data_IF_496368408900
#
_entry.id   IF_496368408900
#
_cell.length_a   1.000
_cell.length_b   1.000
_cell.length_c   1.000
_cell.angle_alpha   90.00
_cell.angle_beta   90.00
_cell.angle_gamma   90.00
#
_symmetry.space_group_name_H-M   'P 1'
#
loop_
_entity.id
_entity.type
_entity.pdbx_description
1 polymer ?
#
# COMPACT_ATOMS: atom_id res chain seq x y z
N UNK A 1 11.66 -49.17 31.86
CA UNK A 1 12.35 -50.22 31.35
C UNK A 1 12.83 -49.78 29.97
N UNK A 2 12.81 -48.70 29.68
CA UNK A 2 13.20 -48.02 28.28
C UNK A 2 14.43 -47.38 28.28
N UNK A 3 14.73 -47.16 29.51
CA UNK A 3 16.05 -46.14 29.14
C UNK A 3 17.43 -47.08 28.98
N UNK A 4 17.43 -48.55 29.82
CA UNK A 4 18.72 -49.25 29.75
C UNK A 4 19.22 -50.10 27.99
N UNK A 5 18.08 -50.12 27.67
CA UNK A 5 18.13 -50.69 26.11
C UNK A 5 18.81 -49.64 25.25
N UNK A 6 18.88 -48.19 25.45
CA UNK A 6 19.58 -47.52 24.39
C UNK A 6 20.86 -46.95 24.79
N UNK A 7 21.51 -46.87 26.26
CA UNK A 7 22.47 -46.81 26.62
C UNK A 7 22.92 -48.22 26.41
N UNK A 8 22.57 -49.74 26.55
CA UNK A 8 23.28 -50.88 26.26
C UNK A 8 23.61 -50.94 24.48
N UNK A 9 22.64 -50.14 23.67
CA UNK A 9 22.99 -50.68 22.25
C UNK A 9 24.11 -49.10 22.04
N UNK A 10 24.22 -48.22 22.44
CA UNK A 10 24.99 -46.86 22.30
C UNK A 10 26.78 -47.83 22.82
N UNK A 11 26.67 -48.28 24.17
CA UNK A 11 27.42 -49.08 24.70
C UNK A 11 28.23 -50.41 23.38
N UNK A 12 27.42 -50.80 22.85
CA UNK A 12 27.78 -52.00 22.24
C UNK A 12 27.88 -50.85 20.43
N UNK A 13 27.73 -50.01 20.58
CA UNK A 13 27.91 -49.15 19.55
C UNK A 13 29.26 -48.67 18.95
N UNK A 14 30.00 -48.53 20.96
CA UNK A 14 30.77 -48.01 20.88
C UNK A 14 30.81 -46.27 20.85
N UNK A 15 29.32 -45.97 21.16
CA UNK A 15 29.29 -44.29 20.99
C UNK A 15 29.17 -44.26 22.55
N UNK A 16 30.06 -43.45 23.39
CA UNK A 16 30.00 -42.59 24.64
C UNK A 16 28.52 -41.96 24.85
N UNK A 17 27.99 -42.20 26.06
CA UNK A 17 26.76 -41.15 26.43
C UNK A 17 26.76 -39.71 25.85
N UNK A 18 27.49 -38.89 26.13
CA UNK A 18 27.80 -37.68 26.26
C UNK A 18 28.13 -37.23 24.77
N UNK A 19 28.67 -38.21 23.84
CA UNK A 19 28.83 -38.18 22.24
C UNK A 19 27.72 -37.49 21.82
N UNK A 20 26.77 -38.74 22.11
CA UNK A 20 25.43 -39.09 21.47
C UNK A 20 24.57 -38.01 22.13
N UNK A 21 24.53 -37.61 23.45
CA UNK A 21 23.56 -36.40 23.80
C UNK A 21 23.90 -35.04 22.93
N UNK A 22 25.59 -34.84 22.94
CA UNK A 22 26.20 -33.70 22.39
C UNK A 22 25.36 -33.66 20.64
N UNK A 23 25.27 -34.71 20.41
CA UNK A 23 24.70 -34.90 18.43
C UNK A 23 23.36 -34.88 18.58
N UNK A 24 22.54 -34.88 19.59
CA UNK A 24 21.34 -34.67 19.51
C UNK A 24 20.98 -33.21 20.16
N UNK A 25 21.77 -32.75 20.84
CA UNK A 25 21.47 -31.57 20.95
C UNK A 25 21.84 -30.12 20.12
N UNK A 26 23.10 -30.48 19.41
CA UNK A 26 23.71 -29.96 18.20
C UNK A 26 22.45 -30.14 16.82
N UNK A 27 21.76 -31.22 16.80
CA UNK A 27 21.14 -31.62 16.03
C UNK A 27 19.83 -30.42 16.00
N UNK A 28 19.04 -30.15 17.32
CA UNK A 28 18.40 -29.42 17.69
C UNK A 28 18.63 -28.03 18.13
N UNK A 29 20.03 -27.32 18.12
CA UNK A 29 19.90 -26.23 18.11
C UNK A 29 20.22 -25.68 16.45
N UNK A 30 20.73 -26.39 15.24
CA UNK A 30 20.47 -26.65 14.04
C UNK A 30 19.03 -26.00 13.61
N UNK A 31 18.08 -26.74 14.28
CA UNK A 31 16.87 -26.67 13.86
C UNK A 31 16.01 -25.19 14.38
N UNK A 32 16.73 -24.76 15.95
CA UNK A 32 16.16 -23.53 16.30
C UNK A 32 16.62 -22.26 15.55
N UNK A 33 17.66 -22.65 15.19
CA UNK A 33 18.75 -21.49 13.98
C UNK A 33 17.79 -21.39 12.83
N UNK A 34 17.61 -22.46 11.85
CA UNK A 34 16.97 -22.27 11.17
C UNK A 34 15.25 -21.72 11.25
N UNK A 35 15.26 -21.90 12.73
CA UNK A 35 13.44 -21.08 13.15
C UNK A 35 13.31 -19.64 12.90
N UNK A 36 14.88 -19.42 13.57
CA UNK A 36 15.36 -18.01 14.56
C UNK A 36 15.10 -17.33 12.92
N UNK A 37 15.93 -17.79 12.28
CA UNK A 37 16.10 -17.20 10.91
C UNK A 37 15.45 -16.72 9.55
N UNK A 38 14.31 -17.76 9.61
CA UNK A 38 12.97 -17.68 8.79
C UNK A 38 12.49 -16.67 9.73
N UNK A 39 11.75 -16.32 10.65
CA UNK A 39 11.15 -15.34 11.57
C UNK A 39 12.01 -13.90 11.18
N UNK A 40 13.09 -13.80 11.41
CA UNK A 40 13.44 -12.96 10.90
C UNK A 40 13.62 -12.22 9.52
N UNK A 41 13.50 -13.16 8.41
CA UNK A 41 13.21 -13.06 7.32
C UNK A 41 11.76 -12.53 6.82
N UNK A 42 10.90 -12.54 7.43
CA UNK A 42 9.28 -12.71 7.61
C UNK A 42 8.97 -11.39 7.77
N UNK A 43 10.03 -11.11 9.21
CA UNK A 43 10.10 -9.67 10.08
C UNK A 43 10.05 -8.65 8.92
N UNK A 44 11.39 -8.97 8.19
CA UNK A 44 12.10 -7.64 7.14
C UNK A 44 10.67 -7.23 6.19
N UNK A 45 10.07 -8.29 5.24
CA UNK A 45 9.35 -8.78 4.62
C UNK A 45 7.91 -7.96 4.75
N UNK A 46 7.97 -7.93 6.46
CA UNK A 46 6.44 -6.96 7.15
C UNK A 46 6.70 -5.73 7.52
N UNK A 47 8.20 -5.44 7.24
CA UNK A 47 8.87 -3.70 7.17
C UNK A 47 8.22 -3.03 6.37
N UNK A 48 8.11 -3.40 5.10
CA UNK A 48 8.14 -2.14 3.80
C UNK A 48 6.78 -2.78 3.93
N UNK A 49 5.45 -2.21 3.37
CA UNK A 49 4.41 -2.44 2.84
C UNK A 49 3.86 -2.51 1.30
N UNK A 50 3.19 -3.36 0.99
CA UNK A 50 3.23 -3.69 -0.07
C UNK A 50 1.89 -2.86 -0.44
N UNK A 51 2.09 -2.09 -1.07
CA UNK A 51 0.92 -1.25 -1.76
C UNK A 51 0.11 -1.25 -3.45
N UNK A 52 0.84 -2.27 -4.01
CA UNK A 52 0.31 -2.20 -5.21
C UNK A 52 -0.56 -2.26 -6.31
N UNK A 53 -1.46 -3.29 -4.93
CA UNK A 53 -2.66 -3.54 -5.13
C UNK A 53 -3.89 -2.09 -4.60
N UNK A 54 -3.26 -0.95 -4.51
CA UNK A 54 -3.79 0.07 -3.56
C UNK A 54 -3.99 -0.30 -2.34
N UNK A 55 -4.34 0.78 -1.63
CA UNK A 55 -4.69 0.68 -0.31
C UNK A 55 -3.73 2.15 0.60
N UNK A 56 -3.78 2.34 2.00
CA UNK A 56 -3.38 3.25 3.07
C UNK A 56 -2.24 3.21 4.02
N UNK A 57 -1.32 3.59 3.13
CA UNK A 57 0.22 3.50 4.66
C UNK A 57 -0.65 4.03 5.68
N UNK A 58 -0.20 2.52 6.97
CA UNK A 58 -0.58 3.10 8.00
C UNK A 58 0.54 3.85 8.61
N UNK A 59 2.10 4.05 8.57
CA UNK A 59 2.55 4.82 9.09
C UNK A 59 3.86 5.28 8.24
N UNK A 60 4.57 6.43 8.61
CA UNK A 60 5.51 6.99 7.62
C UNK A 60 6.04 5.78 7.24
N UNK A 61 6.94 5.96 5.57
CA UNK A 61 7.77 4.93 5.29
C UNK A 61 8.09 5.07 4.48
N UNK A 62 8.82 3.57 3.76
CA UNK A 62 9.04 3.34 2.29
C UNK A 62 8.14 1.82 1.93
N UNK A 63 7.52 2.50 1.14
CA UNK A 63 6.41 1.36 0.35
C UNK A 63 6.17 1.13 -1.27
N UNK A 64 6.35 -0.14 -1.47
CA UNK A 64 5.83 -1.16 -2.34
C UNK A 64 4.99 -0.57 -3.08
N UNK A 65 4.70 0.02 -4.05
CA UNK A 65 3.68 0.29 -5.30
C UNK A 65 3.07 0.20 -6.50
N UNK A 66 4.39 -0.58 -7.37
CA UNK A 66 3.97 -0.35 -8.49
C UNK A 66 3.49 -1.90 -8.85
N UNK A 67 2.58 -1.57 -10.22
CA UNK A 67 1.71 -3.14 -10.77
C UNK A 67 2.38 -3.44 -11.54
N UNK A 68 3.66 -2.96 -12.24
CA UNK A 68 4.02 -3.27 -13.84
C UNK A 68 5.66 -3.77 -13.28
N UNK A 69 5.46 -3.86 -11.78
CA UNK A 69 7.33 -4.13 -11.08
C UNK A 69 7.31 -3.15 -9.86
N UNK A 70 7.80 -3.99 -8.39
CA UNK A 70 8.09 -3.18 -7.80
C UNK A 70 8.56 -2.08 -7.50
N UNK A 71 8.10 -0.74 -7.40
CA UNK A 71 8.78 0.60 -7.34
C UNK A 71 8.28 1.32 -5.97
N UNK A 72 9.67 1.50 -5.02
CA UNK A 72 9.93 1.90 -4.20
C UNK A 72 9.58 3.49 -3.83
N UNK A 73 8.96 4.03 -2.76
CA UNK A 73 8.19 5.53 -3.16
C UNK A 73 8.20 5.52 -0.72
N UNK A 74 8.43 6.61 -0.40
CA UNK A 74 8.61 7.24 0.57
C UNK A 74 7.36 7.77 0.76
N UNK A 75 6.41 7.24 1.54
CA UNK A 75 4.98 7.72 1.85
C UNK A 75 5.00 8.29 3.25
N UNK A 76 4.54 9.33 3.44
CA UNK A 76 3.45 10.01 4.62
C UNK A 76 2.82 8.97 5.67
N UNK A 77 2.17 8.93 6.61
CA UNK A 77 1.06 8.10 7.42
C UNK A 77 -0.03 8.40 7.07
N UNK A 78 -1.32 7.81 6.82
CA UNK A 78 -2.24 7.72 5.87
C UNK A 78 -2.24 8.54 4.26
N UNK A 79 -1.11 8.16 3.55
CA UNK A 79 -0.89 8.33 2.33
C UNK A 79 -2.10 6.78 1.51
N UNK A 80 -2.64 7.55 0.29
CA UNK A 80 -3.62 6.55 -0.18
C UNK A 80 -2.62 6.38 -1.39
N UNK A 81 -2.77 5.03 -1.93
CA UNK A 81 -2.43 4.63 -3.22
C UNK A 81 -3.54 3.58 -3.69
N UNK A 82 -3.66 4.13 -5.49
CA UNK A 82 -5.11 4.14 -5.85
C UNK A 82 -4.16 2.90 -7.28
N UNK A 83 -4.50 1.73 -7.50
CA UNK A 83 -4.17 1.18 -8.24
C UNK A 83 -4.82 1.67 -9.82
N UNK A 84 -4.41 1.04 -10.54
CA UNK A 84 -4.26 1.17 -12.31
C UNK A 84 -6.34 1.72 -12.24
N UNK A 85 -6.90 0.28 -12.04
CA UNK A 85 -8.47 -0.25 -12.25
C UNK A 85 -9.09 1.24 -11.66
N UNK A 86 -8.44 1.51 -9.94
CA UNK A 86 -9.35 2.37 -9.12
C UNK A 86 -9.35 3.87 -10.42
N UNK A 87 -7.59 4.32 -10.85
CA UNK A 87 -7.19 5.55 -11.27
C UNK A 87 -8.19 5.34 -12.41
N UNK A 88 -8.26 4.39 -13.13
CA UNK A 88 -9.29 4.31 -14.90
C UNK A 88 -10.51 4.38 -14.61
N UNK A 89 -11.23 4.31 -13.55
CA UNK A 89 -12.63 4.56 -12.89
C UNK A 89 -12.96 6.01 -12.91
N UNK A 90 -11.68 6.22 -12.02
CA UNK A 90 -12.00 7.66 -11.63
C UNK A 90 -11.80 8.75 -13.16
N UNK A 91 -10.68 8.51 -14.02
CA UNK A 91 -10.96 8.63 -14.50
C UNK A 91 -11.92 8.74 -15.52
N UNK A 92 -12.61 8.19 -16.35
CA UNK A 92 -14.18 7.26 -16.51
C UNK A 92 -14.95 8.43 -16.38
N UNK A 93 -15.30 8.11 -15.10
CA UNK A 93 -16.38 8.70 -13.98
C UNK A 93 -16.18 10.55 -14.69
N UNK A 94 -15.20 11.09 -14.80
CA UNK A 94 -15.20 12.43 -14.71
C UNK A 94 -15.12 12.74 -16.02
N UNK A 95 -14.82 12.05 -17.17
CA UNK A 95 -15.48 12.62 -18.44
C UNK A 95 -16.78 11.71 -18.83
N UNK A 96 -17.81 10.64 -18.19
CA UNK A 96 -19.12 10.40 -18.69
C UNK A 96 -20.13 11.11 -18.13
N UNK A 97 -19.70 12.22 -17.43
CA UNK A 97 -20.95 13.16 -16.39
C UNK A 97 -20.24 14.56 -16.80
N UNK A 98 -20.59 15.42 -17.50
CA UNK A 98 -20.58 16.95 -17.50
C UNK A 98 -20.94 17.45 -16.06
N UNK A 99 -19.83 17.19 -15.58
CA UNK A 99 -19.53 17.85 -13.99
C UNK A 99 -19.81 19.86 -14.76
N UNK A 100 -20.87 20.16 -14.08
CA UNK A 100 -20.95 21.84 -14.23
C UNK A 100 -19.92 22.31 -13.51
N UNK A 101 -19.15 22.91 -13.90
CA UNK A 101 -17.83 24.47 -12.83
C UNK A 101 -18.72 25.73 -13.05
N UNK A 102 -18.99 25.67 -11.91
CA UNK A 102 -19.41 26.96 -11.41
C UNK A 102 -18.35 27.65 -11.37
N UNK A 103 -18.40 28.83 -11.97
CA UNK A 103 -16.99 29.88 -12.13
C UNK A 103 -17.37 31.51 -11.66
N UNK A 104 -16.80 31.80 -10.15
CA UNK A 104 -17.44 33.25 -9.85
C UNK A 104 -16.51 34.25 -10.46
N UNK A 105 -16.38 34.90 -11.79
CA UNK A 105 -15.74 36.27 -12.19
C UNK A 105 -16.11 37.51 -11.09
N UNK A 106 -15.54 38.34 -10.49
CA UNK A 106 -15.24 39.53 -10.26
C UNK A 106 -15.24 40.57 -11.47
N UNK A 107 -15.90 40.97 -12.27
CA UNK A 107 -15.13 41.97 -13.43
C UNK A 107 -15.74 43.55 -13.13
N UNK A 108 -14.69 44.18 -13.29
CA UNK A 108 -15.01 45.74 -13.31
C UNK A 108 -16.41 46.03 -14.47
N UNK A 109 -16.42 47.52 -14.34
CA UNK A 109 -18.09 47.56 -15.53
C UNK A 109 -17.31 47.55 -16.81
N UNK A 110 -16.29 47.77 -17.34
CA UNK A 110 -15.78 47.57 -18.63
C UNK A 110 -15.52 46.18 -19.06
N UNK A 111 -14.72 45.53 -18.14
CA UNK A 111 -14.90 43.73 -18.21
C UNK A 111 -16.31 43.08 -18.16
N UNK A 112 -17.38 43.65 -17.43
CA UNK A 112 -18.64 43.07 -17.71
C UNK A 112 -19.45 43.54 -19.31
N UNK A 113 -18.83 44.72 -19.74
CA UNK A 113 -19.15 45.06 -21.25
C UNK A 113 -18.92 44.15 -22.09
N UNK A 114 -17.27 43.64 -21.81
CA UNK A 114 -16.41 42.90 -22.71
C UNK A 114 -17.58 41.24 -22.48
N UNK A 115 -17.77 40.93 -21.98
CA UNK A 115 -18.53 39.87 -21.44
C UNK A 115 -19.81 39.93 -21.94
N UNK A 116 -20.87 40.98 -22.01
CA UNK A 116 -21.86 41.41 -22.59
C UNK A 116 -21.58 41.36 -23.90
N UNK A 117 -20.68 41.74 -24.71
CA UNK A 117 -20.60 41.94 -26.34
C UNK A 117 -19.90 40.43 -26.37
N UNK A 118 -19.25 39.67 -26.12
CA UNK A 118 -18.80 38.19 -26.40
C UNK A 118 -19.74 36.69 -25.93
N UNK A 119 -20.35 37.30 -25.58
CA UNK A 119 -21.36 36.06 -24.67
C UNK A 119 -23.11 37.02 -25.09
N UNK A 120 -23.57 37.09 -25.88
CA UNK A 120 -24.71 37.57 -26.24
C UNK A 120 -26.45 36.60 -25.52
N UNK A 121 -26.06 35.72 -26.47
CA UNK A 121 -26.88 34.24 -25.96
C UNK A 121 -27.17 34.06 -24.05
N UNK A 122 -26.42 34.37 -23.27
CA UNK A 122 -26.31 33.91 -21.84
C UNK A 122 -27.01 35.12 -21.35
N UNK A 123 -27.28 36.87 -21.94
CA UNK A 123 -27.53 38.08 -21.55
C UNK A 123 -28.93 38.41 -22.14
N UNK A 124 -29.31 37.64 -23.36
CA UNK A 124 -30.13 37.98 -24.32
C UNK A 124 -32.12 37.10 -23.56
N UNK A 125 -31.93 36.20 -22.60
CA UNK A 125 -32.78 36.00 -22.01
C UNK A 125 -33.48 36.23 -20.81
N UNK A 126 -32.51 37.58 -20.26
CA UNK A 126 -33.43 38.05 -18.90
C UNK A 126 -33.78 39.46 -19.12
N UNK A 127 -35.31 38.60 -19.50
CA UNK A 127 -36.53 39.82 -19.37
C UNK A 127 -36.53 40.55 -18.23
N UNK A 128 -36.19 41.68 -18.04
CA UNK A 128 -35.94 42.23 -16.81
C UNK A 128 -37.19 43.06 -16.35
N UNK A 129 -38.16 42.88 -15.77
CA UNK A 129 -39.30 43.43 -15.40
C UNK A 129 -38.91 44.43 -14.22
N UNK A 130 -38.93 45.81 -14.74
CA UNK A 130 -39.07 46.73 -13.54
C UNK A 130 -39.97 46.82 -12.47
N UNK A 131 -39.34 46.32 -11.64
CA UNK A 131 -40.43 46.44 -10.30
C UNK A 131 -40.10 48.45 -9.87
N UNK A 132 -41.28 49.05 -9.64
CA UNK A 132 -41.82 50.54 -9.61
C UNK A 132 -42.20 50.19 -8.29
#
# INVERSE_FOLDING_TARGET
>A
MYLGNIQSAMATLGIGTNKFVNSIISGFNVVLSIMESIKAVNTILNVIPFLATGGIMQSSGLAVVGERGPELVSLPAGARVYNNQDTQRYFNNVNSTPQAVNVYVNADIDGLQFLRKNMPKYFSDRNYKRIN
#
